data_IF_089506639836
#
_entry.id   IF_089506639836
#
_cell.length_a   1.000
_cell.length_b   1.000
_cell.length_c   1.000
_cell.angle_alpha   90.00
_cell.angle_beta   90.00
_cell.angle_gamma   90.00
#
_symmetry.space_group_name_H-M   'P 1'
#
loop_
_entity.id
_entity.type
_entity.pdbx_description
1 polymer ?
#
# COMPACT_ATOMS: atom_id res chain seq x y z
N UNK A 1 -5.30 -2.11 7.40
CA UNK A 1 -4.14 -1.44 7.40
C UNK A 1 -4.06 -0.51 6.11
N UNK A 2 -3.25 0.09 6.34
CA UNK A 2 -3.11 1.38 5.37
C UNK A 2 -3.26 2.22 5.47
N UNK A 3 -3.12 3.52 4.85
CA UNK A 3 -3.82 5.15 4.97
C UNK A 3 -4.67 5.10 3.78
N UNK A 4 -5.33 6.62 3.40
CA UNK A 4 -6.00 6.46 2.28
C UNK A 4 -5.30 6.41 0.99
N UNK A 5 -5.94 5.84 0.23
CA UNK A 5 -5.09 5.46 -1.46
C UNK A 5 -4.16 4.24 -1.01
N UNK A 6 -4.06 4.01 -0.55
CA UNK A 6 -3.31 2.37 -0.42
C UNK A 6 -4.13 1.08 -1.06
N UNK A 7 -3.29 0.21 -1.69
CA UNK A 7 -3.97 -1.21 -1.59
C UNK A 7 -5.11 -1.54 -0.42
N UNK A 8 -4.94 -1.14 0.60
CA UNK A 8 -5.69 -2.00 1.47
C UNK A 8 -6.77 -1.57 1.90
N UNK A 9 -6.85 0.11 1.95
CA UNK A 9 -8.59 0.82 1.60
C UNK A 9 -9.16 0.56 0.06
N UNK A 10 -8.53 0.11 -0.77
CA UNK A 10 -8.81 -0.14 -1.89
C UNK A 10 -9.32 -1.44 -1.69
N UNK A 11 -8.83 -2.79 -1.24
CA UNK A 11 -9.40 -3.81 -0.53
C UNK A 11 -10.43 -3.70 0.13
N UNK A 12 -10.68 -3.00 1.16
CA UNK A 12 -11.41 -2.48 1.99
C UNK A 12 -12.73 -2.36 1.64
N UNK A 13 -12.95 -1.33 0.76
CA UNK A 13 -13.71 -0.97 -0.73
C UNK A 13 -14.23 -2.11 -1.31
N UNK A 14 -13.69 -3.37 -1.69
CA UNK A 14 -14.33 -4.39 -2.68
C UNK A 14 -14.76 -5.28 -1.51
N UNK A 15 -14.20 -5.56 -0.39
CA UNK A 15 -14.89 -6.21 0.60
C UNK A 15 -15.90 -5.71 1.23
N UNK A 16 -16.52 -4.63 1.43
CA UNK A 16 -17.56 -4.01 2.01
C UNK A 16 -18.87 -4.08 0.61
N UNK A 17 -18.19 -3.80 -0.40
CA UNK A 17 -19.05 -3.96 -1.28
C UNK A 17 -19.58 -5.54 -1.64
N UNK A 18 -18.88 -6.29 -1.91
CA UNK A 18 -18.83 -8.13 -1.56
C UNK A 18 -19.99 -8.54 -0.33
N UNK A 19 -19.51 -8.29 0.44
CA UNK A 19 -20.53 -8.47 1.64
C UNK A 19 -21.87 -7.15 2.44
N UNK A 20 -22.17 -6.50 1.17
CA UNK A 20 -23.33 -5.66 1.36
C UNK A 20 -23.31 -5.28 2.77
N UNK A 21 -21.74 -4.11 3.13
CA UNK A 21 -21.88 -3.82 4.51
C UNK A 21 -22.24 -2.32 4.10
N UNK A 22 -23.03 -2.17 4.74
CA UNK A 22 -23.88 -0.49 4.84
C UNK A 22 -23.44 0.25 5.55
N UNK A 23 -23.25 1.87 5.52
CA UNK A 23 -22.75 3.12 6.26
C UNK A 23 -21.58 2.34 7.01
N UNK A 24 -20.28 2.06 5.83
CA UNK A 24 -19.30 1.94 6.27
C UNK A 24 -18.50 3.12 6.28
N UNK A 25 -18.09 3.37 7.35
CA UNK A 25 -16.11 4.49 7.75
C UNK A 25 -15.37 3.44 7.36
N UNK A 26 -14.43 3.92 6.94
CA UNK A 26 -13.00 3.59 6.86
C UNK A 26 -11.65 3.95 7.56
N UNK A 27 -11.28 3.28 8.27
CA UNK A 27 -10.45 3.53 9.84
C UNK A 27 -9.33 3.30 9.06
N UNK A 28 -8.14 4.26 8.66
CA UNK A 28 -7.06 4.22 8.27
C UNK A 28 -5.97 4.27 9.58
N UNK A 29 -5.57 2.62 9.69
CA UNK A 29 -4.55 1.92 10.57
C UNK A 29 -3.33 1.46 10.42
N UNK A 30 -2.47 2.24 9.93
CA UNK A 30 -1.39 1.89 8.98
C UNK A 30 -0.25 0.68 8.84
N UNK A 31 -0.92 -0.16 10.25
CA UNK A 31 -0.23 -1.22 10.54
C UNK A 31 -1.19 -2.61 11.19
N UNK A 32 -0.71 -3.99 10.45
CA UNK A 32 -0.99 -5.13 11.04
C UNK A 32 -1.64 -5.43 12.60
N UNK A 33 -0.62 -4.88 13.10
CA UNK A 33 -0.94 -5.21 14.34
C UNK A 33 -1.74 -3.70 15.05
N UNK A 34 -2.10 -2.59 15.04
CA UNK A 34 -3.23 -1.65 14.95
C UNK A 34 -4.38 -1.62 14.54
N UNK A 35 -4.63 -2.86 13.22
CA UNK A 35 -5.60 -3.50 13.19
C UNK A 35 -6.17 -4.29 14.15
N UNK A 36 -5.16 -5.61 14.67
CA UNK A 36 -5.37 -6.30 15.53
C UNK A 36 -6.28 -5.72 16.84
N UNK A 37 -5.25 -5.03 17.24
CA UNK A 37 -5.65 -3.54 18.85
C UNK A 37 -6.91 -3.38 18.71
N UNK A 38 -7.33 -2.45 17.75
CA UNK A 38 -8.43 -2.04 17.14
C UNK A 38 -9.56 -2.77 16.89
N UNK A 39 -10.00 -4.05 16.64
CA UNK A 39 -10.31 -4.97 16.85
C UNK A 39 -10.77 -5.45 17.74
N UNK A 40 -10.20 -6.16 18.96
CA UNK A 40 -9.63 -6.71 19.72
C UNK A 40 -10.23 -5.59 20.92
N UNK A 41 -10.15 -4.27 20.90
CA UNK A 41 -10.77 -3.50 21.76
C UNK A 41 -12.38 -3.07 21.19
N UNK A 42 -12.61 -3.55 20.13
CA UNK A 42 -14.16 -3.58 19.93
C UNK A 42 -14.61 -2.36 19.22
N UNK A 43 -13.08 -1.49 18.59
CA UNK A 43 -13.71 -0.09 17.80
C UNK A 43 -13.44 -0.03 16.32
N UNK A 44 -13.67 -1.47 15.83
CA UNK A 44 -13.83 -1.54 14.57
C UNK A 44 -14.63 -3.11 14.51
N UNK A 45 -15.36 -2.83 13.07
CA UNK A 45 -16.35 -4.44 13.12
C UNK A 45 -15.01 -5.01 12.48
N UNK A 46 -14.36 -4.88 11.55
CA UNK A 46 -13.53 -5.66 10.69
C UNK A 46 -12.76 -5.03 9.96
N UNK A 47 -11.25 -5.95 9.69
CA UNK A 47 -10.05 -5.68 9.80
C UNK A 47 -9.55 -6.18 8.24
N UNK A 48 -8.98 -5.23 7.34
CA UNK A 48 -8.30 -5.55 6.20
C UNK A 48 -6.66 -5.36 6.24
N UNK A 49 -6.24 -7.30 5.86
CA UNK A 49 -5.04 -7.28 5.67
C UNK A 49 -4.31 -7.96 4.64
N UNK A 50 -3.13 -7.12 4.40
CA UNK A 50 -2.53 -7.69 3.66
C UNK A 50 -1.99 -9.04 3.76
N UNK A 51 -2.07 -10.62 3.11
CA UNK A 51 -1.61 -11.83 4.11
C UNK A 51 -0.65 -12.86 3.29
N UNK A 52 -0.14 -12.22 1.81
CA UNK A 52 0.82 -12.73 0.77
C UNK A 52 0.39 -11.76 -0.10
N UNK A 53 2.02 -11.65 -0.54
CA UNK A 53 2.15 -11.51 -2.34
C UNK A 53 3.09 -12.11 -2.71
N UNK A 54 2.05 -12.68 -3.77
CA UNK A 54 2.85 -13.53 -4.92
C UNK A 54 4.44 -14.28 -4.86
N UNK A 55 4.99 -13.15 -5.47
CA UNK A 55 6.19 -13.26 -5.19
C UNK A 55 7.11 -13.24 -4.29
N UNK A 56 6.63 -12.19 -3.13
CA UNK A 56 7.28 -11.72 -1.63
C UNK A 56 6.84 -13.20 -0.47
N UNK A 57 5.69 -13.37 -0.95
CA UNK A 57 5.31 -15.00 0.28
C UNK A 57 4.61 -14.18 1.08
N UNK A 58 4.63 -14.71 2.05
CA UNK A 58 3.70 -14.28 3.85
C UNK A 58 4.28 -12.78 4.18
N UNK A 59 3.01 -12.06 4.35
CA UNK A 59 3.50 -10.76 4.81
C UNK A 59 3.42 -11.12 6.39
N UNK A 60 4.59 -11.09 7.09
CA UNK A 60 4.69 -11.07 8.14
C UNK A 60 4.37 -10.65 9.17
N UNK A 61 4.44 -9.20 8.62
CA UNK A 61 3.77 -8.41 9.94
C UNK A 61 2.43 -8.34 9.83
N UNK A 62 1.22 -9.38 9.16
CA UNK A 62 0.19 -9.56 9.12
C UNK A 62 -0.24 -10.85 10.31
N UNK A 63 0.72 -11.96 9.64
CA UNK A 63 0.88 -13.18 10.34
C UNK A 63 0.69 -12.95 11.87
N UNK A 64 2.23 -12.20 12.27
CA UNK A 64 2.57 -12.19 13.73
C UNK A 64 1.50 -11.10 14.15
N UNK A 65 0.46 -10.19 14.15
CA UNK A 65 -0.60 -9.09 14.37
C UNK A 65 -1.69 -10.57 14.89
N UNK A 66 -2.07 -11.33 13.79
CA UNK A 66 -3.31 -12.43 13.92
C UNK A 66 -2.36 -13.67 14.90
N UNK A 67 -1.28 -13.77 15.78
CA UNK A 67 -0.89 -14.89 16.27
C UNK A 67 -1.84 -14.13 17.82
N UNK A 68 -2.11 -15.08 18.41
CA UNK A 68 -2.78 -14.62 19.72
C UNK A 68 -4.00 -13.92 20.00
N UNK A 69 -4.26 -13.62 19.07
CA UNK A 69 -5.95 -12.92 18.45
C UNK A 69 -6.71 -14.09 19.01
N UNK A 70 -7.53 -14.29 20.02
CA UNK A 70 -8.40 -15.34 19.98
C UNK A 70 -9.91 -14.81 19.22
N UNK A 71 -10.66 -15.80 19.03
CA UNK A 71 -11.67 -16.18 18.24
C UNK A 71 -11.43 -14.96 16.72
N UNK A 72 -10.64 -14.82 16.57
CA UNK A 72 -10.30 -14.16 15.58
C UNK A 72 -10.85 -15.05 13.88
N UNK A 73 -12.20 -14.69 13.35
CA UNK A 73 -12.45 -15.11 12.09
C UNK A 73 -11.73 -14.51 10.73
N UNK A 74 -11.33 -15.13 9.96
CA UNK A 74 -11.32 -14.99 8.56
C UNK A 74 -12.53 -15.12 7.80
N UNK A 75 -13.12 -14.18 7.22
CA UNK A 75 -14.25 -14.02 6.11
C UNK A 75 -13.97 -14.60 5.00
N UNK A 76 -13.04 -13.83 4.80
CA UNK A 76 -12.57 -14.24 2.82
C UNK A 76 -11.32 -13.69 2.51
N UNK A 77 -10.73 -14.25 1.62
CA UNK A 77 -9.61 -13.87 1.18
C UNK A 77 -9.67 -13.47 -0.80
N UNK A 78 -8.48 -12.49 -0.91
CA UNK A 78 -8.74 -12.17 -2.27
C UNK A 78 -7.56 -11.47 -3.01
N UNK A 79 -7.22 -11.95 -3.90
CA UNK A 79 -6.11 -11.53 -4.70
C UNK A 79 -6.69 -10.34 -5.46
N UNK A 80 -5.14 -9.49 -5.28
CA UNK A 80 -5.40 -8.02 -5.63
C UNK A 80 -4.38 -7.80 -6.57
N UNK A 81 -4.67 -6.99 -8.21
CA UNK A 81 -3.26 -6.70 -8.58
C UNK A 81 -2.91 -5.53 -8.07
N UNK A 82 -1.25 -5.70 -8.16
CA UNK A 82 -0.53 -4.06 -7.62
C UNK A 82 0.14 -3.93 -8.72
N UNK A 83 0.09 -2.42 -9.18
CA UNK A 83 0.18 -1.55 -10.27
C UNK A 83 1.26 -0.44 -9.32
N UNK A 84 2.49 -0.13 -9.80
CA UNK A 84 3.25 1.24 -8.91
C UNK A 84 3.46 1.59 -10.29
N UNK A 85 3.63 3.26 -9.90
CA UNK A 85 3.90 4.26 -10.67
C UNK A 85 4.81 5.25 -10.08
N UNK A 86 5.72 5.96 -10.88
CA UNK A 86 6.09 6.74 -10.53
C UNK A 86 5.87 8.25 -10.86
N UNK A 87 6.01 8.78 -9.76
CA UNK A 87 5.15 9.94 -9.40
C UNK A 87 6.44 11.47 -9.13
N UNK A 88 6.50 12.30 -10.27
CA UNK A 88 7.44 13.78 -9.69
C UNK A 88 6.27 14.90 -9.20
N UNK A 89 7.30 16.08 -8.88
CA UNK A 89 6.21 16.95 -8.05
C UNK A 89 5.83 18.02 -9.87
N UNK A 90 6.86 18.19 -10.44
CA UNK A 90 6.66 18.80 -11.60
C UNK A 90 6.83 17.74 -12.57
N UNK A 91 6.98 17.95 -14.06
CA UNK A 91 7.25 17.31 -15.15
C UNK A 91 8.96 17.30 -15.32
N UNK A 92 9.35 18.57 -15.66
CA UNK A 92 10.85 18.65 -15.84
C UNK A 92 11.69 18.50 -14.33
N UNK A 93 11.54 18.19 -13.64
CA UNK A 93 12.09 17.67 -12.23
C UNK A 93 13.13 16.07 -12.34
N UNK A 94 14.49 16.39 -12.27
CA UNK A 94 15.46 15.32 -12.48
C UNK A 94 15.23 14.51 -11.21
N UNK A 95 15.13 13.10 -10.98
CA UNK A 95 14.74 12.02 -10.29
C UNK A 95 16.28 11.93 -9.55
N UNK A 96 16.54 12.03 -8.51
CA UNK A 96 17.90 11.66 -7.76
C UNK A 96 17.77 10.70 -6.37
N UNK A 97 16.29 10.94 -6.33
CA UNK A 97 15.75 9.43 -5.29
C UNK A 97 14.39 8.73 -5.38
N UNK A 98 13.98 7.92 -5.17
CA UNK A 98 12.45 6.96 -5.61
C UNK A 98 12.43 6.68 -3.98
N UNK A 99 11.12 6.86 -3.19
CA UNK A 99 10.59 7.05 -2.32
C UNK A 99 9.31 5.84 -2.39
N UNK A 100 9.35 5.09 -1.27
CA UNK A 100 8.55 4.16 -1.32
C UNK A 100 8.62 3.42 -0.12
N UNK A 101 7.46 2.89 -0.09
CA UNK A 101 7.70 1.69 1.39
C UNK A 101 8.50 0.19 0.44
N UNK A 102 9.09 -0.35 0.95
CA UNK A 102 10.45 -1.33 0.66
C UNK A 102 9.99 -2.18 -0.04
N UNK A 103 8.69 -2.55 -0.08
CA UNK A 103 8.40 -4.18 -0.53
C UNK A 103 7.57 -3.23 -2.24
N UNK A 104 7.35 -2.01 -2.19
CA UNK A 104 6.95 -1.49 -3.57
C UNK A 104 8.20 -0.90 -4.32
N UNK A 105 9.67 -0.76 -3.61
CA UNK A 105 10.72 -0.24 -4.23
C UNK A 105 10.74 -2.46 -4.54
N UNK A 106 11.69 -3.19 -3.68
CA UNK A 106 11.54 -4.18 -3.70
C UNK A 106 11.01 -4.79 -5.50
N UNK A 107 9.84 -4.80 -5.48
CA UNK A 107 9.12 -5.54 -6.38
C UNK A 107 9.32 -4.91 -7.85
N UNK A 108 9.73 -3.75 -8.00
CA UNK A 108 10.04 -2.70 -8.83
C UNK A 108 11.42 -2.60 -9.42
N UNK A 109 12.29 -2.98 -8.81
CA UNK A 109 13.92 -2.67 -8.36
C UNK A 109 14.60 -2.90 -9.98
N UNK A 110 14.07 -3.95 -10.75
CA UNK A 110 14.86 -3.86 -12.46
C UNK A 110 14.70 -2.74 -12.93
N UNK A 111 12.95 -2.59 -13.28
CA UNK A 111 12.43 -1.64 -14.19
C UNK A 111 13.07 -0.19 -13.35
N UNK A 112 13.04 0.10 -12.08
CA UNK A 112 13.26 1.06 -11.61
C UNK A 112 14.84 1.89 -11.58
N UNK A 113 15.73 0.70 -11.57
CA UNK A 113 17.19 1.07 -11.67
C UNK A 113 17.43 0.77 -13.06
N UNK A 114 16.43 0.23 -14.48
CA UNK A 114 16.54 0.99 -15.65
C UNK A 114 16.13 2.04 -16.43
N UNK A 115 15.26 2.92 -15.68
CA UNK A 115 14.56 4.18 -15.65
C UNK A 115 15.20 5.02 -14.82
N UNK A 116 15.66 4.86 -13.68
CA UNK A 116 16.54 5.92 -12.94
C UNK A 116 18.11 5.10 -12.20
N UNK A 117 19.06 4.49 -13.20
CA UNK A 117 20.10 4.17 -13.03
C UNK A 117 21.00 5.16 -11.78
N UNK A 118 20.49 6.05 -11.75
CA UNK A 118 21.26 7.03 -10.94
C UNK A 118 20.95 7.50 -9.55
N UNK A 119 19.41 7.38 -9.29
CA UNK A 119 18.84 7.23 -8.28
C UNK A 119 18.57 6.48 -6.88
N UNK A 120 18.48 6.85 -6.06
CA UNK A 120 18.88 6.35 -4.60
C UNK A 120 17.41 5.92 -4.31
N UNK A 121 17.11 4.59 -3.39
CA UNK A 121 16.28 4.12 -3.43
C UNK A 121 15.88 4.34 -1.95
N UNK A 122 14.95 5.25 -1.36
CA UNK A 122 14.15 5.58 0.14
C UNK A 122 13.22 4.80 0.61
N UNK A 123 13.42 4.29 1.59
CA UNK A 123 11.80 3.65 2.17
C UNK A 123 10.91 4.99 3.00
N UNK A 124 10.29 4.57 3.20
CA UNK A 124 8.96 5.46 3.89
C UNK A 124 8.03 4.03 4.77
N UNK A 125 7.16 4.73 5.55
CA UNK A 125 6.11 3.91 5.93
C UNK A 125 5.10 2.93 4.73
N UNK A 126 4.87 4.09 3.98
CA UNK A 126 3.55 3.25 3.14
C UNK A 126 4.04 3.78 1.43
N UNK A 127 3.20 3.21 0.39
CA UNK A 127 3.21 3.93 -0.83
C UNK A 127 2.23 4.98 -1.05
N UNK A 128 1.94 5.66 -0.71
CA UNK A 128 0.68 6.57 -0.59
C UNK A 128 1.18 8.30 0.35
N UNK A 129 1.84 7.49 1.57
CA UNK A 129 2.09 8.77 2.04
C UNK A 129 3.81 8.87 1.65
N UNK A 130 4.77 7.92 0.79
CA UNK A 130 5.44 9.14 0.18
C UNK A 130 5.11 9.95 -1.31
N UNK A 131 3.42 9.62 -1.84
CA UNK A 131 2.58 10.72 -2.73
C UNK A 131 2.56 12.00 -2.14
N UNK A 132 2.10 11.57 -0.79
CA UNK A 132 1.22 12.72 0.44
C UNK A 132 2.58 13.76 0.56
N UNK A 133 3.70 13.27 1.06
CA UNK A 133 5.22 14.24 1.57
C UNK A 133 5.63 14.46 0.18
N UNK A 134 5.38 14.31 -0.83
CA UNK A 134 6.43 14.73 -2.19
C UNK A 134 5.50 15.82 -2.60
N UNK A 135 3.93 15.99 -2.36
CA UNK A 135 3.37 16.85 -2.75
C UNK A 135 3.71 18.10 -1.76
N UNK A 136 3.60 18.00 -0.45
CA UNK A 136 3.64 18.27 0.44
C UNK A 136 4.73 19.24 0.29
N UNK A 137 6.22 18.97 -0.23
CA UNK A 137 6.86 19.16 -0.16
C UNK A 137 8.25 19.05 0.69
N UNK A 138 8.10 18.20 1.39
CA UNK A 138 8.12 17.48 2.98
C UNK A 138 9.82 16.79 2.06
N UNK A 139 9.86 15.95 1.28
CA UNK A 139 10.84 15.18 0.50
C UNK A 139 11.82 16.40 0.00
N UNK A 140 13.12 15.83 -0.20
CA UNK A 140 14.22 16.85 -0.73
C UNK A 140 13.89 17.13 -2.27
N UNK A 141 14.52 17.64 -2.72
CA UNK A 141 14.67 18.10 -4.38
C UNK A 141 14.95 16.94 -5.00
N UNK A 142 14.46 16.31 -5.91
CA UNK A 142 15.25 15.37 -6.91
C UNK A 142 14.30 14.50 -6.39
N UNK A 143 13.45 13.94 -5.62
CA UNK A 143 12.76 12.96 -4.95
C UNK A 143 11.56 12.67 -5.83
N UNK A 144 11.05 11.12 -6.05
CA UNK A 144 10.33 10.81 -7.13
C UNK A 144 9.56 10.14 -5.59
N UNK A 145 7.96 9.99 -6.12
CA UNK A 145 7.31 8.73 -5.20
C UNK A 145 7.20 7.34 -6.50
N UNK A 146 7.47 6.19 -5.17
CA UNK A 146 6.67 4.88 -5.87
C UNK A 146 5.12 4.90 -6.04
N UNK A 147 4.28 5.20 -6.25
CA UNK A 147 3.12 4.54 -5.56
C UNK A 147 1.98 3.77 -6.63
N UNK A 148 0.71 3.76 -5.76
CA UNK A 148 -0.70 4.13 -7.04
C UNK A 148 -0.77 4.76 -7.76
N UNK A 149 -1.56 4.66 -9.29
CA UNK A 149 -1.64 5.72 -9.37
C UNK A 149 -2.74 6.91 -9.50
N UNK A 150 -3.88 6.44 -8.47
CA UNK A 150 -4.62 7.12 -7.85
C UNK A 150 -4.56 8.11 -6.71
N UNK A 151 -3.30 7.65 -6.10
CA UNK A 151 -2.95 8.00 -4.86
C UNK A 151 -1.82 9.22 -5.56
N UNK A 152 -0.66 9.20 -6.41
CA UNK A 152 -0.31 9.98 -7.26
C UNK A 152 -1.03 10.98 -8.09
N UNK A 153 -2.20 10.87 -8.56
CA UNK A 153 -3.15 11.80 -8.86
C UNK A 153 -4.05 12.80 -8.15
N UNK A 154 -4.56 12.18 -7.22
CA UNK A 154 -5.11 12.78 -6.28
C UNK A 154 -4.59 13.64 -5.11
N UNK A 155 -3.41 13.50 -5.46
CA UNK A 155 -2.05 15.14 -5.07
C UNK A 155 -1.44 15.36 -5.73
N UNK A 156 -2.21 15.60 -7.05
CA UNK A 156 -1.84 16.46 -8.18
C UNK A 156 -0.22 16.34 -8.89
N UNK A 157 -0.03 15.19 -8.58
CA UNK A 157 1.44 15.20 -9.22
C UNK A 157 1.92 14.23 -10.80
N UNK A 158 2.92 15.14 -11.05
CA UNK A 158 2.98 14.48 -12.55
C UNK A 158 3.59 13.21 -12.33
N UNK A 159 2.64 12.52 -13.30
CA UNK A 159 2.93 10.79 -13.42
C UNK A 159 4.43 10.94 -14.60
N UNK A 160 5.15 10.03 -13.98
CA UNK A 160 6.45 9.87 -15.19
C UNK A 160 6.78 8.61 -15.55
N UNK A 161 6.09 7.87 -14.90
CA UNK A 161 6.34 6.18 -15.80
C UNK A 161 4.96 5.22 -14.72
N UNK A 162 4.36 4.26 -15.40
CA UNK A 162 3.28 3.66 -14.98
C UNK A 162 3.70 1.90 -15.17
N UNK A 163 2.93 1.30 -14.56
CA UNK A 163 3.44 -0.48 -14.31
C UNK A 163 4.96 -0.12 -14.23
N UNK A 164 5.56 -0.14 -13.31
CA UNK A 164 7.12 -0.33 -13.31
C UNK A 164 7.55 -1.49 -12.38
N UNK A 165 6.40 -1.99 -11.97
CA UNK A 165 6.54 -3.40 -11.04
C UNK A 165 7.49 -4.30 -12.41
N UNK A 166 8.27 -5.26 -11.59
CA UNK A 166 9.00 -5.73 -12.34
C UNK A 166 8.54 -6.89 -13.13
N UNK A 167 7.30 -7.41 -12.32
CA UNK A 167 6.46 -9.07 -12.95
C UNK A 167 4.91 -7.83 -13.10
N UNK A 168 4.47 -8.33 -13.97
CA UNK A 168 3.22 -7.72 -14.36
C UNK A 168 1.97 -8.68 -13.82
N UNK A 169 2.17 -9.48 -13.42
CA UNK A 169 1.26 -10.56 -12.48
C UNK A 169 1.89 -10.63 -10.99
N UNK A 170 2.20 -8.98 -10.92
CA UNK A 170 2.11 -8.99 -9.51
C UNK A 170 1.33 -8.65 -8.35
N UNK A 171 0.68 -9.51 -7.83
CA UNK A 171 -0.57 -10.23 -7.04
C UNK A 171 -0.47 -9.85 -5.40
N UNK A 172 -1.11 -9.19 -4.69
CA UNK A 172 -1.29 -9.09 -3.24
C UNK A 172 -2.66 -9.62 -2.99
N UNK A 173 -2.40 -11.15 -2.08
CA UNK A 173 -3.67 -11.15 -1.17
C UNK A 173 -4.34 -10.89 0.05
N UNK A 174 -5.10 -10.44 0.24
CA UNK A 174 -5.95 -9.52 1.32
C UNK A 174 -6.55 -10.38 1.98
N UNK A 175 -6.98 -10.10 3.39
CA UNK A 175 -7.84 -11.20 4.14
C UNK A 175 -8.85 -10.12 4.92
N UNK A 176 -10.14 -10.28 4.99
CA UNK A 176 -11.17 -9.55 5.06
C UNK A 176 -11.44 -10.31 7.24
N UNK A 177 -10.83 -9.82 8.16
CA UNK A 177 -11.09 -10.77 9.43
C UNK A 177 -12.32 -9.57 10.10
N UNK A 178 -12.86 -10.18 11.18
CA UNK A 178 -13.82 -9.74 12.30
C UNK A 178 -13.45 -11.07 13.75
N UNK A 179 -13.93 -10.56 15.03
CA UNK A 179 -13.93 -10.94 16.23
C UNK A 179 -15.33 -11.45 16.01
N UNK A 180 -15.20 -12.74 16.47
CA UNK A 180 -16.96 -13.78 16.81
C UNK A 180 -16.99 -12.79 18.29
#
# INVERSE_FOLDING_TARGET
MGIPFSNSEEMATVFSKKFDLRDVELVPLMSAKNVMDELVARRIDYGVLAVENRFAGIVEESRVAKMGVRNLKELDLMWSPIHHCVFKRNRDDKVTSLVSHIQALLQSQNNLRRLYPDAEFVECEDTAYAAEMLAKGELPEGSAAVCRRDAGEHYGLYLADENVEDNKDNMTRFSLVKLD
#
